data_IF_768138835542
#
_entry.id   IF_768138835542
#
_cell.length_a   1.000
_cell.length_b   1.000
_cell.length_c   1.000
_cell.angle_alpha   90.00
_cell.angle_beta   90.00
_cell.angle_gamma   90.00
#
_symmetry.space_group_name_H-M   'P 1'
#
loop_
_entity.id
_entity.type
_entity.pdbx_description
1 polymer ?
#
# COMPACT_ATOMS: atom_id res chain seq x y z
N UNK A 1 4.08 12.44 -14.30
CA UNK A 1 2.90 11.74 -13.87
C UNK A 1 2.23 12.66 -13.16
N UNK A 2 1.15 12.34 -12.63
CA UNK A 2 -0.46 13.23 -11.80
C UNK A 2 0.31 12.28 -10.33
N UNK A 3 -0.08 13.89 -9.81
CA UNK A 3 -0.23 13.36 -7.39
C UNK A 3 -1.21 11.87 -7.71
N UNK A 4 -2.05 11.94 -8.18
CA UNK A 4 -3.03 10.83 -7.69
C UNK A 4 -2.72 9.77 -8.62
N UNK A 5 -2.04 9.42 -9.76
CA UNK A 5 -0.92 8.24 -10.05
C UNK A 5 -0.35 7.64 -9.27
N UNK A 6 0.74 8.57 -8.85
CA UNK A 6 1.56 8.12 -7.32
C UNK A 6 1.02 7.66 -5.99
N UNK A 7 -0.56 8.52 -5.65
CA UNK A 7 -0.77 8.01 -4.39
C UNK A 7 -1.26 6.38 -5.07
N UNK A 8 -1.90 6.24 -5.99
CA UNK A 8 -2.66 4.87 -6.75
C UNK A 8 -1.34 3.52 -6.39
N UNK A 9 -0.44 4.19 -6.98
CA UNK A 9 0.90 3.23 -6.89
C UNK A 9 1.67 3.13 -5.74
N UNK A 10 1.08 4.02 -4.80
CA UNK A 10 1.83 3.78 -3.47
C UNK A 10 0.59 2.78 -2.90
N UNK A 11 -0.83 2.93 -2.90
CA UNK A 11 -1.44 2.34 -2.24
C UNK A 11 -1.42 0.63 -2.85
N UNK A 12 -1.66 0.67 -4.20
CA UNK A 12 -1.56 -0.90 -4.68
C UNK A 12 -0.16 -1.35 -3.75
N UNK A 13 1.15 -0.77 -4.15
CA UNK A 13 2.57 -1.45 -3.40
C UNK A 13 2.16 -1.57 -1.83
N UNK A 14 1.49 -0.70 -1.10
CA UNK A 14 0.83 -0.64 0.77
C UNK A 14 0.29 -2.33 0.86
N UNK A 15 -0.82 -2.50 -0.49
CA UNK A 15 -1.13 -3.38 0.13
C UNK A 15 -0.58 -5.02 -0.36
N UNK A 16 0.34 -4.92 -1.20
CA UNK A 16 1.40 -6.37 -1.75
C UNK A 16 1.88 -6.16 -0.46
N UNK A 17 2.88 -5.15 -0.04
CA UNK A 17 3.49 -5.06 1.32
C UNK A 17 2.95 -5.95 2.89
N UNK A 18 0.97 -5.15 3.31
CA UNK A 18 0.45 -5.97 4.07
C UNK A 18 0.36 -7.64 3.29
N UNK A 19 -0.42 -7.89 2.51
CA UNK A 19 -0.26 -9.43 1.98
C UNK A 19 0.88 -10.28 2.29
N UNK A 20 1.94 -9.81 1.80
CA UNK A 20 3.69 -10.30 2.23
C UNK A 20 3.55 -10.49 3.90
N UNK A 21 3.69 -9.29 4.32
CA UNK A 21 3.62 -9.53 5.94
C UNK A 21 2.86 -10.47 6.55
N UNK A 22 1.37 -10.59 5.94
CA UNK A 22 0.27 -11.24 6.31
C UNK A 22 0.60 -12.91 6.05
N UNK A 23 1.82 -13.13 5.33
CA UNK A 23 2.25 -14.61 4.50
C UNK A 23 3.34 -14.90 5.61
N UNK A 24 4.31 -14.03 6.22
CA UNK A 24 5.54 -13.96 6.62
C UNK A 24 4.65 -14.65 8.50
N UNK A 25 4.01 -14.39 8.37
CA UNK A 25 2.97 -14.56 10.19
C UNK A 25 2.63 -15.81 10.13
N UNK A 26 2.09 -16.61 8.99
CA UNK A 26 2.35 -18.06 8.98
C UNK A 26 3.25 -18.68 9.66
N UNK A 27 3.27 -19.58 10.10
CA UNK A 27 4.93 -20.76 10.46
C UNK A 27 5.04 -21.30 8.92
N UNK A 28 5.56 -20.83 8.22
CA UNK A 28 6.30 -21.57 7.18
C UNK A 28 7.24 -22.58 7.60
N UNK A 29 6.80 -24.00 7.03
CA UNK A 29 7.19 -25.04 7.57
C UNK A 29 8.32 -25.68 6.62
N UNK A 30 8.24 -24.71 4.86
CA UNK A 30 9.17 -25.08 4.14
C UNK A 30 10.53 -24.12 3.70
N UNK A 31 10.69 -24.87 4.49
CA UNK A 31 12.20 -25.03 4.18
C UNK A 31 13.03 -24.66 2.99
N UNK A 32 12.79 -23.87 2.01
CA UNK A 32 13.05 -24.34 0.35
C UNK A 32 12.00 -23.16 -0.32
N UNK A 33 12.86 -21.77 -0.71
CA UNK A 33 13.02 -21.35 -1.84
C UNK A 33 11.60 -20.22 -2.03
N UNK A 34 10.84 -19.66 -1.22
CA UNK A 34 9.76 -18.89 -1.98
C UNK A 34 9.98 -17.68 -2.57
N UNK A 35 10.30 -17.71 -3.91
CA UNK A 35 10.64 -16.16 -4.74
C UNK A 35 9.11 -15.62 -4.44
N UNK A 36 9.24 -14.48 -3.05
CA UNK A 36 7.64 -14.39 -3.24
C UNK A 36 7.82 -13.67 -4.42
N UNK A 37 6.36 -13.91 -4.79
CA UNK A 37 5.92 -13.45 -7.04
C UNK A 37 5.93 -12.21 -6.83
N UNK A 38 5.19 -11.53 -5.41
CA UNK A 38 4.92 -9.63 -5.76
C UNK A 38 6.48 -9.16 -5.17
N UNK A 39 7.55 -9.52 -4.86
CA UNK A 39 8.74 -9.11 -4.74
C UNK A 39 9.41 -8.03 -6.13
N UNK A 40 9.49 -8.64 -6.86
CA UNK A 40 9.80 -7.87 -7.90
C UNK A 40 8.32 -6.87 -9.15
N UNK A 41 7.61 -7.23 -8.34
CA UNK A 41 6.46 -5.95 -8.53
C UNK A 41 6.33 -5.15 -7.88
N UNK A 42 6.69 -5.62 -6.30
CA UNK A 42 6.83 -4.15 -5.77
C UNK A 42 7.84 -3.21 -5.68
N UNK A 43 9.20 -3.76 -6.20
CA UNK A 43 10.13 -2.89 -6.10
C UNK A 43 10.18 -2.46 -7.88
N UNK A 44 9.46 -2.51 -8.76
CA UNK A 44 9.17 -2.03 -9.74
C UNK A 44 8.00 -0.56 -9.52
N UNK A 45 7.15 -1.19 -8.52
CA UNK A 45 6.45 -0.08 -8.21
C UNK A 45 6.96 1.04 -7.73
N UNK A 46 7.73 0.85 -6.37
CA UNK A 46 8.68 1.75 -5.90
C UNK A 46 9.45 2.40 -6.61
N UNK A 47 9.95 2.05 -7.52
CA UNK A 47 11.01 2.63 -8.70
C UNK A 47 10.25 3.64 -9.45
N UNK A 48 9.24 3.68 -9.76
CA UNK A 48 8.04 4.45 -10.38
C UNK A 48 7.64 5.66 -9.45
N UNK A 49 7.25 5.40 -8.03
CA UNK A 49 7.10 5.67 -6.99
C UNK A 49 7.76 6.91 -6.50
N UNK A 50 9.11 6.28 -6.52
CA UNK A 50 10.62 7.25 -6.55
C UNK A 50 10.47 8.06 -7.36
N UNK A 51 10.36 7.84 -9.26
CA UNK A 51 11.06 8.96 -9.86
C UNK A 51 10.00 9.62 -10.17
N UNK A 52 8.63 9.27 -9.92
CA UNK A 52 7.22 10.57 -9.75
C UNK A 52 7.43 11.51 -8.67
N UNK A 53 8.33 11.40 -7.39
CA UNK A 53 8.40 12.15 -6.49
C UNK A 53 9.12 12.98 -7.26
N UNK A 54 10.25 12.49 -7.41
CA UNK A 54 11.80 13.39 -8.01
C UNK A 54 10.50 14.24 -8.94
N UNK A 55 10.02 13.74 -9.75
CA UNK A 55 9.83 14.79 -10.88
C UNK A 55 8.83 15.66 -10.81
N UNK A 56 7.74 15.36 -9.72
CA UNK A 56 6.85 16.33 -8.88
C UNK A 56 7.19 17.61 -8.00
N UNK A 57 8.53 16.93 -7.45
CA UNK A 57 8.96 17.90 -6.80
C UNK A 57 9.89 18.88 -7.45
N UNK A 58 10.41 18.45 -8.38
CA UNK A 58 10.89 19.20 -9.26
C UNK A 58 10.00 20.40 -10.21
N UNK A 59 8.99 20.01 -10.47
CA UNK A 59 8.01 20.88 -10.69
C UNK A 59 7.27 21.55 -9.78
N UNK A 60 6.59 21.50 -8.30
CA UNK A 60 6.03 21.73 -7.42
C UNK A 60 6.98 22.69 -6.94
N UNK A 61 7.96 21.85 -6.34
CA UNK A 61 8.83 21.55 -5.19
C UNK A 61 8.02 21.02 -4.18
N UNK A 62 8.77 20.72 -2.88
CA UNK A 62 8.28 20.21 -1.62
C UNK A 62 7.19 20.53 -1.35
N UNK A 63 6.09 20.24 -1.74
CA UNK A 63 4.52 20.56 -1.25
C UNK A 63 4.27 19.41 0.02
N UNK A 64 3.91 19.93 1.08
CA UNK A 64 2.99 18.74 1.96
C UNK A 64 2.82 17.58 1.48
N UNK A 65 2.04 17.34 0.34
CA UNK A 65 1.61 16.43 -0.14
C UNK A 65 2.66 15.25 -0.58
N UNK A 66 3.93 15.98 -1.44
CA UNK A 66 4.68 15.43 -1.76
C UNK A 66 5.63 14.74 -0.58
N UNK A 67 5.61 15.53 0.30
CA UNK A 67 6.16 15.17 1.67
C UNK A 67 5.57 13.83 2.59
N UNK A 68 4.48 13.78 2.14
CA UNK A 68 3.80 12.32 2.90
C UNK A 68 4.21 11.07 1.99
N UNK A 69 4.11 11.69 0.28
CA UNK A 69 4.38 10.45 -0.37
C UNK A 69 5.70 9.80 -0.46
N UNK A 70 7.02 10.78 0.20
CA UNK A 70 8.24 10.30 0.22
C UNK A 70 7.82 9.80 1.65
N UNK A 71 7.72 10.14 2.95
CA UNK A 71 7.71 9.86 3.99
C UNK A 71 6.98 8.17 3.68
N UNK A 72 5.89 8.28 2.71
CA UNK A 72 5.05 6.66 2.47
C UNK A 72 6.07 6.15 2.30
N UNK A 73 6.58 6.74 1.00
CA UNK A 73 8.13 5.55 -0.08
C UNK A 73 8.90 4.77 0.88
N UNK A 74 9.69 5.47 2.39
CA UNK A 74 10.77 5.05 2.79
C UNK A 74 9.97 4.47 4.02
N UNK A 75 8.57 4.02 4.44
CA UNK A 75 7.99 3.47 5.27
C UNK A 75 8.17 1.63 4.54
N UNK A 76 7.10 2.03 3.39
CA UNK A 76 6.84 0.73 2.45
C UNK A 76 8.55 -0.17 1.96
N UNK A 77 9.14 1.23 1.65
CA UNK A 77 10.77 0.54 1.19
C UNK A 77 11.49 0.27 2.82
N UNK A 78 10.95 0.61 4.05
CA UNK A 78 11.65 -0.27 5.07
C UNK A 78 10.54 -1.43 5.25
N UNK A 79 9.97 -1.56 5.08
CA UNK A 79 9.01 -2.91 5.44
C UNK A 79 9.11 -4.08 4.15
N UNK A 80 9.66 -3.54 3.02
CA UNK A 80 10.59 -4.66 2.15
C UNK A 80 11.94 -5.07 2.56
N UNK A 81 12.55 -4.41 3.15
CA UNK A 81 13.72 -5.16 4.41
C UNK A 81 15.30 -5.62 3.58
N UNK A 82 15.51 -6.63 3.80
CA UNK A 82 16.84 -6.93 2.73
C UNK A 82 16.52 -7.64 1.05
N UNK A 83 15.46 -7.39 0.75
CA UNK A 83 14.75 -7.50 -0.50
C UNK A 83 14.68 -5.98 -1.35
N UNK A 84 14.71 -5.08 -0.61
CA UNK A 84 14.67 -4.18 -1.11
C UNK A 84 15.73 -3.39 -2.25
N UNK A 85 15.23 -3.72 -4.18
CA UNK A 85 16.65 -3.16 -4.38
C UNK A 85 16.47 -1.76 -5.19
N UNK A 86 16.01 -1.37 -4.47
CA UNK A 86 15.24 -0.02 -4.55
C UNK A 86 16.22 1.02 -3.71
N UNK A 87 16.52 2.25 -4.34
CA UNK A 87 17.77 3.24 -3.81
C UNK A 87 16.52 4.15 -3.00
N UNK A 88 16.92 5.24 -1.92
CA UNK A 88 16.20 5.82 -1.20
C UNK A 88 16.63 7.25 -1.76
N UNK A 89 15.30 8.25 -1.66
CA UNK A 89 14.68 9.19 -2.11
C UNK A 89 16.32 10.37 -1.93
N UNK A 90 16.60 9.81 -0.84
CA UNK A 90 17.91 10.99 -0.61
C UNK A 90 19.01 10.83 -0.81
N UNK A 91 19.80 11.35 -1.57
CA UNK A 91 21.11 11.58 -2.04
C UNK A 91 22.12 10.84 -1.06
N UNK A 92 23.21 9.94 -0.91
CA UNK A 92 24.62 9.68 -0.03
C UNK A 92 25.14 10.95 -0.11
N UNK A 93 24.61 12.01 1.08
CA UNK A 93 25.47 12.93 1.03
C UNK A 93 25.95 12.97 2.20
N UNK A 94 27.25 12.61 2.41
CA UNK A 94 28.01 12.87 3.88
C UNK A 94 27.93 12.02 4.95
N UNK A 95 29.02 11.03 5.28
CA UNK A 95 29.52 10.82 6.48
C UNK A 95 29.17 11.58 7.33
N UNK A 96 28.06 12.12 8.18
CA UNK A 96 28.16 13.21 9.51
C UNK A 96 27.73 12.82 10.19
N UNK A 97 28.40 11.89 10.93
CA UNK A 97 28.32 12.00 12.40
C UNK A 97 26.64 11.58 13.13
N UNK A 98 26.28 10.50 13.43
CA UNK A 98 26.04 10.36 14.23
C UNK A 98 24.93 8.60 14.59
N UNK A 99 26.37 8.23 15.30
CA UNK A 99 26.29 7.21 16.14
C UNK A 99 25.74 5.55 15.26
N UNK A 100 26.52 4.55 15.72
CA UNK A 100 25.96 3.42 14.96
C UNK A 100 24.99 2.96 16.23
N UNK A 101 23.72 3.02 16.27
CA UNK A 101 22.49 2.19 16.76
C UNK A 101 23.13 0.70 16.67
N UNK A 102 23.70 -0.21 16.43
CA UNK A 102 23.86 -1.55 16.88
C UNK A 102 22.82 -1.63 17.65
N UNK A 103 21.30 -1.88 16.98
CA UNK A 103 20.27 -2.54 17.24
C UNK A 103 20.27 -4.31 16.98
N UNK A 104 21.46 -5.41 17.80
CA UNK A 104 21.30 -6.24 17.86
C UNK A 104 22.53 -6.91 19.07
N UNK A 105 22.53 -7.11 19.96
CA UNK A 105 23.65 -7.68 20.64
C UNK A 105 22.84 -7.72 22.19
N UNK A 106 21.21 -8.10 22.42
CA UNK A 106 20.90 -8.76 23.69
C UNK A 106 21.17 -10.07 23.46
N UNK A 107 22.59 -11.06 23.40
CA UNK A 107 22.78 -12.05 23.69
C UNK A 107 23.27 -11.87 25.30
N UNK A 108 22.28 -12.45 25.87
CA UNK A 108 22.06 -13.17 27.14
C UNK A 108 20.45 -13.36 27.07
N UNK A 109 20.10 -14.37 27.62
CA UNK A 109 20.02 -15.48 28.27
C UNK A 109 19.71 -16.54 26.94
N UNK A 110 20.53 -17.70 27.42
CA UNK A 110 20.60 -19.23 27.32
C UNK A 110 18.73 -19.34 27.51
N UNK A 111 17.84 -19.89 26.98
CA UNK A 111 16.35 -20.56 27.36
C UNK A 111 17.39 -21.61 28.19
N UNK A 112 17.41 -21.73 29.40
CA UNK A 112 17.47 -23.13 30.20
C UNK A 112 16.62 -24.44 29.41
N UNK A 113 17.22 -25.11 29.06
CA UNK A 113 16.19 -26.70 29.34
C UNK A 113 14.76 -26.59 29.83
N UNK A 114 14.02 -27.25 28.96
CA UNK A 114 12.58 -27.20 30.18
C UNK A 114 13.37 -28.06 31.22
N UNK A 115 12.90 -27.55 32.15
CA UNK A 115 12.75 -28.54 33.80
C UNK A 115 11.85 -29.39 33.48
N UNK A 116 11.97 -30.73 32.83
CA UNK A 116 11.32 -31.77 33.19
C UNK A 116 11.00 -32.18 34.64
N UNK A 117 9.47 -31.71 34.79
CA UNK A 117 8.74 -31.90 35.80
C UNK A 117 9.10 -33.30 36.05
N UNK A 118 9.51 -33.37 37.70
CA UNK A 118 9.67 -34.77 38.05
C UNK A 118 8.57 -35.13 38.23
N UNK A 119 8.72 -36.43 37.07
CA UNK A 119 7.21 -37.51 37.05
C UNK A 119 7.68 -37.87 38.43
N UNK A 120 6.37 -38.52 38.66
CA UNK A 120 6.84 -39.30 39.60
C UNK A 120 7.30 -40.61 39.97
N UNK A 121 8.85 -40.73 40.28
CA UNK A 121 9.49 -41.90 40.18
C UNK A 121 8.49 -42.90 40.55
N UNK A 122 7.69 -43.48 39.92
CA UNK A 122 7.05 -45.00 39.95
C UNK A 122 8.53 -46.02 40.09
N UNK A 123 8.25 -46.66 40.67
CA UNK A 123 9.42 -47.82 41.10
C UNK A 123 9.76 -48.53 40.21
N UNK A 124 10.88 -48.63 39.42
CA UNK A 124 11.29 -49.32 38.50
C UNK A 124 11.21 -51.02 38.67
N UNK A 125 10.07 -51.63 38.40
CA UNK A 125 9.48 -52.57 38.50
C UNK A 125 10.12 -53.58 37.21
N UNK A 126 11.18 -54.36 37.41
CA UNK A 126 11.60 -55.72 36.42
C UNK A 126 10.53 -56.57 36.16
N UNK A 127 9.33 -55.85 35.80
CA UNK A 127 8.70 -56.47 35.24
C UNK A 127 8.90 -56.29 33.75
N UNK A 128 8.97 -57.38 32.92
CA UNK A 128 9.21 -57.63 31.15
C UNK A 128 7.78 -57.36 30.75
N UNK A 129 6.79 -56.93 31.31
CA UNK A 129 5.66 -57.11 30.77
C UNK A 129 4.90 -55.59 30.88
N UNK A 130 5.61 -54.69 31.39
CA UNK A 130 5.17 -53.12 31.36
C UNK A 130 5.51 -51.86 30.60
N UNK A 131 6.29 -52.84 29.78
CA UNK A 131 6.50 -52.04 28.16
C UNK A 131 5.49 -51.67 27.47
N UNK A 132 5.23 -50.54 26.81
CA UNK A 132 4.38 -50.25 25.97
C UNK A 132 4.32 -51.06 24.39
N UNK A 133 3.07 -51.83 24.46
CA UNK A 133 3.78 -52.94 23.39
C UNK A 133 4.12 -52.49 21.72
N UNK A 134 5.06 -52.62 21.31
CA UNK A 134 6.00 -51.91 20.08
C UNK A 134 4.54 -51.88 18.97
N UNK A 135 3.89 -52.61 18.87
CA UNK A 135 2.39 -52.60 17.86
C UNK A 135 2.09 -51.72 18.24
N UNK A 136 1.26 -51.18 19.33
CA UNK A 136 0.66 -49.99 19.41
C UNK A 136 1.53 -48.55 19.75
N UNK A 137 2.69 -48.76 19.91
CA UNK A 137 3.68 -47.63 19.38
C UNK A 137 3.13 -47.37 18.08
N UNK A 138 4.04 -48.23 17.15
CA UNK A 138 3.97 -48.55 15.52
C UNK A 138 2.86 -47.65 15.14
N UNK A 139 1.35 -48.28 15.54
CA UNK A 139 -0.02 -48.17 15.37
C UNK A 139 -0.32 -46.35 15.58
N UNK A 140 -0.05 -45.85 17.06
CA UNK A 140 -0.12 -44.85 17.13
C UNK A 140 1.11 -43.51 16.13
N UNK A 141 2.17 -44.24 15.98
CA UNK A 141 2.87 -43.29 15.08
C UNK A 141 2.23 -43.32 13.66
N UNK A 142 1.59 -44.48 13.50
CA UNK A 142 1.06 -44.21 11.91
C UNK A 142 -0.32 -43.52 11.90
N UNK A 143 -1.24 -43.65 12.41
CA UNK A 143 -2.45 -42.52 12.85
C UNK A 143 -1.48 -41.33 13.01
N UNK A 144 -0.77 -41.12 13.45
CA UNK A 144 -0.36 -39.84 13.81
C UNK A 144 0.11 -39.22 12.60
N UNK A 145 1.17 -39.98 11.56
CA UNK A 145 1.60 -39.51 10.25
C UNK A 145 0.36 -39.79 9.19
N UNK A 146 -0.31 -39.83 9.21
CA UNK A 146 -1.91 -39.99 8.40
C UNK A 146 -2.75 -38.79 8.54
N UNK A 147 -2.80 -38.44 9.70
CA UNK A 147 -3.32 -37.03 10.13
C UNK A 147 -2.39 -35.69 9.76
N UNK A 148 -1.12 -36.16 10.17
CA UNK A 148 -0.04 -34.88 9.01
C UNK A 148 -0.46 -34.94 7.91
N UNK A 149 -0.57 -35.73 6.88
CA UNK A 149 -0.63 -35.94 5.68
C UNK A 149 -1.87 -35.22 5.13
N UNK A 150 -3.33 -35.72 6.11
CA UNK A 150 -4.24 -34.87 5.71
C UNK A 150 -4.43 -33.32 5.81
N UNK A 151 -3.67 -33.13 7.17
CA UNK A 151 -3.31 -31.79 7.33
C UNK A 151 -2.67 -30.91 5.95
N UNK A 152 -1.77 -31.60 5.71
CA UNK A 152 -0.84 -31.06 4.05
C UNK A 152 -1.51 -30.93 3.16
N UNK A 153 -2.21 -32.04 3.18
CA UNK A 153 -3.30 -32.19 1.54
C UNK A 153 -4.50 -30.76 1.99
N UNK A 154 -5.03 -30.42 3.01
CA UNK A 154 -5.79 -29.31 3.53
C UNK A 154 -5.00 -28.16 3.14
N UNK A 155 -3.98 -28.49 3.56
CA UNK A 155 -2.92 -27.04 3.64
C UNK A 155 -2.56 -26.60 2.16
N UNK A 156 -1.99 -27.67 1.46
CA UNK A 156 -1.91 -27.55 -0.44
C UNK A 156 -3.14 -27.02 -0.82
N UNK A 157 -4.18 -27.75 -0.53
CA UNK A 157 -5.70 -26.79 -1.21
C UNK A 157 -6.04 -25.68 -0.36
N UNK A 158 -6.01 -24.95 0.61
CA UNK A 158 -5.95 -23.54 1.03
C UNK A 158 -4.70 -22.73 0.17
N UNK A 159 -2.89 -23.12 0.13
CA UNK A 159 -2.13 -22.61 -0.68
C UNK A 159 -2.46 -22.06 -2.17
N UNK A 160 -3.55 -23.32 -3.08
CA UNK A 160 -3.71 -23.04 -3.95
C UNK A 160 -4.57 -22.45 -4.04
N UNK A 161 -5.57 -22.10 -3.71
CA UNK A 161 -6.46 -21.19 -3.82
C UNK A 161 -5.81 -19.74 -2.97
N UNK A 162 -5.48 -19.94 -2.60
CA UNK A 162 -4.53 -18.25 -1.90
C UNK A 162 -3.85 -17.33 -3.42
N UNK A 163 -3.54 -18.59 -3.71
CA UNK A 163 -2.25 -18.74 -5.12
C UNK A 163 -2.99 -17.84 -6.24
N UNK A 164 -4.58 -18.86 -6.14
CA UNK A 164 -5.77 -18.15 -7.54
C UNK A 164 -6.28 -16.65 -6.71
N UNK A 165 -6.73 -16.32 -5.46
CA UNK A 165 -6.85 -15.35 -5.17
C UNK A 165 -6.28 -14.09 -5.32
N UNK A 166 -4.46 -14.44 -5.83
CA UNK A 166 -3.54 -13.40 -5.15
C UNK A 166 -3.43 -13.05 -7.19
N UNK A 167 -4.10 -14.32 -7.88
CA UNK A 167 -3.73 -13.41 -9.54
C UNK A 167 -4.95 -12.72 -9.80
N UNK A 168 -6.43 -13.28 -9.52
CA UNK A 168 -7.38 -12.61 -9.67
C UNK A 168 -7.23 -11.63 -8.80
N UNK A 169 -6.32 -11.00 -7.67
CA UNK A 169 -6.08 -9.69 -6.86
C UNK A 169 -5.12 -8.61 -8.26
N UNK A 170 -4.80 -9.78 -8.56
CA UNK A 170 -3.81 -9.02 -9.67
C UNK A 170 -4.32 -8.31 -11.05
N UNK A 171 -4.63 -9.40 -11.32
CA UNK A 171 -5.62 -8.95 -12.92
C UNK A 171 -6.74 -7.57 -12.27
N UNK A 172 -7.67 -7.76 -11.44
CA UNK A 172 -7.96 -6.57 -10.64
C UNK A 172 -7.34 -5.55 -10.71
N UNK A 173 -6.13 -5.29 -10.06
CA UNK A 173 -5.56 -4.30 -10.06
C UNK A 173 -4.52 -4.08 -11.46
N UNK A 174 -4.91 -4.77 -12.05
CA UNK A 174 -4.38 -4.03 -13.36
C UNK A 174 -5.79 -3.58 -14.16
N UNK A 175 -6.75 -4.18 -14.42
CA UNK A 175 -8.02 -3.50 -14.29
C UNK A 175 -8.18 -2.06 -13.91
N UNK A 176 -7.78 -2.05 -12.34
CA UNK A 176 -8.16 -0.56 -11.55
C UNK A 176 -6.95 0.12 -12.36
N UNK A 177 -6.10 0.00 -12.39
CA UNK A 177 -4.62 0.51 -13.46
C UNK A 177 -5.61 1.51 -14.41
N UNK A 178 -5.94 0.51 -15.54
CA UNK A 178 -6.81 1.09 -16.62
C UNK A 178 -7.75 2.06 -16.10
N UNK A 179 -8.83 1.84 -15.27
CA UNK A 179 -9.92 2.64 -14.76
C UNK A 179 -9.40 4.15 -14.63
N UNK A 180 -7.74 3.51 -13.29
CA UNK A 180 -7.41 5.21 -13.14
C UNK A 180 -7.04 6.30 -14.07
N UNK A 181 -6.11 5.25 -15.39
CA UNK A 181 -5.58 6.07 -16.22
C UNK A 181 -6.64 7.11 -17.32
N UNK A 182 -7.73 5.95 -17.36
CA UNK A 182 -9.36 6.40 -17.95
C UNK A 182 -9.54 7.90 -17.12
N UNK A 183 -9.70 7.47 -15.76
CA UNK A 183 -10.04 9.09 -14.91
C UNK A 183 -8.79 10.26 -14.87
N UNK A 184 -7.91 9.84 -15.02
CA UNK A 184 -6.83 10.75 -15.04
C UNK A 184 -6.90 11.50 -16.62
N UNK A 185 -7.23 11.32 -17.57
CA UNK A 185 -7.47 11.48 -19.02
C UNK A 185 -9.09 12.81 -18.70
N UNK A 186 -10.18 11.87 -18.25
CA UNK A 186 -11.19 12.14 -17.76
C UNK A 186 -10.92 14.05 -16.80
N UNK A 187 -10.31 14.18 -15.86
CA UNK A 187 -9.73 15.20 -14.84
C UNK A 187 -9.13 16.49 -16.06
N UNK A 188 -8.09 15.76 -16.51
CA UNK A 188 -7.24 16.72 -17.35
C UNK A 188 -8.72 17.64 -18.75
N UNK A 189 -9.22 16.27 -19.12
CA UNK A 189 -10.17 17.47 -20.15
C UNK A 189 -11.00 18.34 -19.21
N UNK A 190 -11.46 17.89 -17.49
CA UNK A 190 -12.59 18.91 -16.97
C UNK A 190 -11.78 19.85 -16.81
N UNK A 191 -10.71 19.79 -16.13
CA UNK A 191 -9.80 20.75 -15.48
C UNK A 191 -9.51 21.98 -16.85
N UNK A 192 -9.07 21.04 -18.28
CA UNK A 192 -9.00 22.34 -19.82
C UNK A 192 -10.33 22.78 -19.66
N UNK A 193 -11.64 22.36 -19.34
CA UNK A 193 -13.05 22.47 -20.17
C UNK A 193 -13.20 24.38 -18.36
N UNK A 194 -12.90 23.67 -17.51
CA UNK A 194 -13.03 24.77 -16.11
C UNK A 194 -12.38 25.97 -16.14
N UNK A 195 -10.76 25.87 -17.04
CA UNK A 195 -9.41 27.14 -16.93
C UNK A 195 -10.65 27.94 -18.37
N UNK A 196 -10.87 26.97 -19.36
CA UNK A 196 -12.40 27.65 -20.18
C UNK A 196 -12.94 28.55 -19.91
N UNK A 197 -14.11 27.83 -18.65
CA UNK A 197 -14.63 28.70 -18.14
C UNK A 197 -14.29 29.78 -17.40
N UNK A 198 -13.45 29.62 -16.75
CA UNK A 198 -12.67 30.89 -15.62
C UNK A 198 -12.37 31.97 -16.28
N UNK A 199 -11.89 31.49 -17.57
CA UNK A 199 -11.04 32.61 -18.60
C UNK A 199 -12.52 33.34 -19.34
N UNK A 200 -13.68 32.79 -19.54
CA UNK A 200 -14.96 33.72 -20.20
C UNK A 200 -15.04 34.29 -18.77
N UNK A 201 -15.26 33.72 -17.67
CA UNK A 201 -16.39 34.12 -16.50
C UNK A 201 -15.17 35.34 -16.05
N UNK A 202 -13.64 35.62 -16.09
CA UNK A 202 -12.76 36.40 -15.99
C UNK A 202 -13.32 37.52 -16.63
N UNK A 203 -13.09 37.27 -18.11
CA UNK A 203 -13.72 38.00 -19.26
C UNK A 203 -15.63 39.10 -19.11
N UNK A 204 -16.29 38.38 -18.49
CA UNK A 204 -17.28 38.61 -18.14
C UNK A 204 -17.24 39.80 -16.75
N UNK A 205 -16.88 39.75 -16.12
CA UNK A 205 -16.30 40.35 -14.84
C UNK A 205 -15.94 41.72 -15.33
N UNK A 206 -14.85 41.28 -15.43
CA UNK A 206 -14.26 42.49 -16.45
C UNK A 206 -14.56 43.53 -17.59
N UNK A 207 -16.00 42.76 -18.26
CA UNK A 207 -16.76 43.38 -19.27
C UNK A 207 -18.22 44.41 -18.28
N UNK A 208 -18.61 43.58 -17.28
CA UNK A 208 -19.40 44.28 -16.21
C UNK A 208 -18.71 44.95 -15.37
N UNK A 209 -17.53 45.28 -15.05
CA UNK A 209 -17.20 46.84 -14.22
C UNK A 209 -17.20 47.61 -15.11
N UNK A 210 -16.32 47.38 -16.45
CA UNK A 210 -16.20 48.33 -17.30
C UNK A 210 -17.47 49.09 -17.47
N UNK A 211 -18.71 48.90 -18.48
CA UNK A 211 -19.30 49.19 -18.73
C UNK A 211 -21.03 48.99 -17.78
N UNK A 212 -20.06 48.33 -16.76
CA UNK A 212 -21.49 48.72 -15.49
C UNK A 212 -21.92 49.55 -15.13
N UNK A 213 -21.57 51.43 -15.43
CA UNK A 213 -22.09 52.41 -14.78
C UNK A 213 -22.81 52.90 -15.91
N UNK A 214 -22.31 52.49 -17.01
CA UNK A 214 -23.00 53.09 -18.63
C UNK A 214 -24.24 52.37 -18.61
N UNK A 215 -24.43 51.13 -18.46
CA UNK A 215 -25.43 50.07 -18.53
C UNK A 215 -26.35 50.68 -17.05
N UNK A 216 -26.20 50.97 -15.93
CA UNK A 216 -26.84 51.78 -14.79
C UNK A 216 -27.48 53.06 -15.29
N UNK A 217 -26.62 53.71 -15.71
CA UNK A 217 -27.12 55.26 -16.47
C UNK A 217 -28.29 54.84 -17.70
N UNK A 218 -28.53 53.55 -18.02
CA UNK A 218 -28.83 53.65 -19.10
C UNK A 218 -29.90 52.86 -18.96
N UNK A 219 -30.44 52.18 -18.09
CA UNK A 219 -31.57 51.47 -17.30
C UNK A 219 -31.87 52.65 -16.65
N UNK A 220 -31.53 53.51 -15.54
CA UNK A 220 -32.23 54.74 -15.31
C UNK A 220 -33.11 55.50 -16.50
N UNK A 221 -32.27 55.67 -17.01
CA UNK A 221 -33.06 56.57 -17.94
C UNK A 221 -34.32 55.97 -18.82
N UNK A 222 -34.33 54.66 -19.26
CA UNK A 222 -35.02 53.60 -19.89
C UNK A 222 -36.24 53.82 -18.63
N UNK A 223 -36.26 53.56 -17.65
CA UNK A 223 -36.79 53.60 -15.92
C UNK A 223 -37.69 54.89 -16.22
N UNK A 224 -37.02 56.20 -16.68
CA UNK A 224 -37.15 57.53 -16.44
C UNK A 224 -38.75 57.82 -17.69
N UNK A 225 -38.07 57.01 -18.79
CA UNK A 225 -39.16 57.48 -19.90
C UNK A 225 -40.26 56.44 -19.90
N UNK A 226 -40.18 55.37 -19.33
CA UNK A 226 -41.83 54.88 -18.90
C UNK A 226 -42.30 55.31 -18.06
N UNK A 227 -41.94 55.76 -17.20
CA UNK A 227 -42.57 57.21 -15.91
C UNK A 227 -43.33 58.11 -16.21
N UNK A 228 -42.75 59.09 -17.56
CA UNK A 228 -43.03 59.62 -18.54
C UNK A 228 -43.93 58.88 -18.79
N UNK A 229 -43.98 58.22 -19.89
CA UNK A 229 -45.09 57.76 -20.58
C UNK A 229 -46.17 57.15 -19.65
N UNK A 230 -46.24 56.66 -18.44
CA UNK A 230 -47.37 56.39 -17.95
C UNK A 230 -47.99 57.70 -17.11
N UNK A 231 -47.36 58.99 -16.66
CA UNK A 231 -47.32 59.66 -16.02
C UNK A 231 -48.72 61.13 -16.70
N UNK A 232 -47.59 61.16 -17.94
CA UNK A 232 -47.90 62.00 -19.42
C UNK A 232 -48.96 61.44 -20.45
N UNK A 233 -49.85 59.77 -19.99
CA UNK A 233 -50.57 59.18 -20.79
C UNK A 233 -51.79 59.20 -19.25
#
# INVERSE_FOLDING_TARGET
MSLAKLTSVSTQTLSLLLERQRQQTLPSFTSGQTNAPHTAQINRNLEQLRDGIRVLEARDGRTEATGLLRNQYERMRGMLGRDSQVESLDPPEAARASSPTSSSSSASLIPQVPSRSPEPLTPYTDDPEAGEDPGIMLQTQRQMMDNQDDHLDRLSHSINRQRDLSIQINDELDVHTGLLSELDTDIDRTQTRMSGARRRLDRFAKGAKNNGSTMIIAALILILLVLIIIFKT
#
